data_IF_672459756995
#
_entry.id   IF_672459756995
#
_cell.length_a   1.000
_cell.length_b   1.000
_cell.length_c   1.000
_cell.angle_alpha   90.00
_cell.angle_beta   90.00
_cell.angle_gamma   90.00
#
_symmetry.space_group_name_H-M   'P 1'
#
loop_
_entity.id
_entity.type
_entity.pdbx_description
1 polymer ?
#
# COMPACT_ATOMS: atom_id res chain seq x y z
N UNK A 1 -2.22 17.61 15.46
CA UNK A 1 -1.77 16.96 14.49
C UNK A 1 -2.18 15.94 14.30
N UNK A 2 -2.44 14.91 13.56
CA UNK A 2 -3.00 13.44 13.77
C UNK A 2 -2.36 12.51 12.88
N UNK A 3 -0.94 11.86 14.05
CA UNK A 3 -0.17 10.64 13.07
C UNK A 3 -1.39 9.28 12.94
N UNK A 4 -0.46 8.62 12.46
CA UNK A 4 -1.40 7.48 11.92
C UNK A 4 -1.15 6.21 13.41
N UNK A 5 -0.25 6.54 13.97
CA UNK A 5 -0.03 5.61 15.46
C UNK A 5 -0.99 6.32 16.23
N UNK A 6 -0.66 7.19 16.47
CA UNK A 6 -1.99 7.98 17.41
C UNK A 6 -3.75 7.73 16.73
N UNK A 7 -3.77 8.08 15.81
CA UNK A 7 -5.23 7.34 14.86
C UNK A 7 -5.17 5.49 15.44
N UNK A 8 -4.25 4.95 15.09
CA UNK A 8 -4.13 3.34 15.46
C UNK A 8 -4.81 3.10 17.25
N UNK A 9 -3.91 3.67 17.87
CA UNK A 9 -4.70 4.04 19.54
C UNK A 9 -5.90 4.24 19.63
N UNK A 10 -6.19 5.45 19.50
CA UNK A 10 -7.28 5.91 19.32
C UNK A 10 -8.60 4.92 19.11
N UNK A 11 -8.61 4.25 17.32
CA UNK A 11 -9.16 2.86 17.43
C UNK A 11 -9.26 2.01 17.96
N UNK A 12 -7.88 1.31 18.64
CA UNK A 12 -7.88 0.51 19.91
C UNK A 12 -8.99 0.44 21.29
N UNK A 13 -8.75 1.73 21.29
CA UNK A 13 -9.04 2.44 23.03
C UNK A 13 -10.81 2.38 22.49
N UNK A 14 -11.05 3.07 21.42
CA UNK A 14 -12.38 2.91 21.37
C UNK A 14 -13.17 1.74 20.32
N UNK A 15 -12.67 1.05 20.27
CA UNK A 15 -12.90 -0.23 19.92
C UNK A 15 -13.53 -0.56 18.30
N UNK A 16 -13.15 0.94 17.53
CA UNK A 16 -13.23 0.53 16.53
C UNK A 16 -12.55 -0.09 15.18
N UNK A 17 -12.95 -0.78 14.24
CA UNK A 17 -12.23 -1.64 13.75
C UNK A 17 -12.16 -0.75 12.17
N UNK A 18 -10.69 -1.37 12.30
CA UNK A 18 -10.09 -0.78 10.33
C UNK A 18 -10.09 -1.89 9.81
N UNK A 19 -9.68 -1.35 8.39
CA UNK A 19 -9.72 -2.36 7.14
C UNK A 19 -8.34 -2.89 6.58
N UNK A 20 -7.93 -3.75 6.95
CA UNK A 20 -6.43 -4.05 6.45
C UNK A 20 -6.58 -4.57 4.80
N UNK A 21 -6.39 -4.13 4.11
CA UNK A 21 -5.71 -4.69 2.27
C UNK A 21 -4.13 -5.55 2.56
N UNK A 22 -4.60 -6.12 1.23
CA UNK A 22 -2.63 -6.31 0.77
C UNK A 22 -2.01 -5.18 0.73
N UNK A 23 -1.79 -4.33 0.41
CA UNK A 23 -0.81 -2.94 0.86
C UNK A 23 -0.95 -2.12 1.67
N UNK A 24 -2.47 -1.45 1.69
CA UNK A 24 -3.15 -0.76 2.21
C UNK A 24 -3.66 -0.80 3.36
N UNK A 25 -3.59 0.11 4.83
CA UNK A 25 -4.28 0.12 5.97
C UNK A 25 -5.41 1.16 6.07
N UNK A 26 -6.67 0.96 5.97
CA UNK A 26 -7.71 1.92 5.45
C UNK A 26 -8.39 2.03 7.22
N UNK A 27 -8.35 2.97 7.98
CA UNK A 27 -9.05 4.01 9.19
C UNK A 27 -10.25 4.80 8.64
N UNK A 28 -11.35 4.38 8.44
CA UNK A 28 -12.47 4.85 7.94
C UNK A 28 -12.16 5.97 6.18
N UNK A 29 -12.04 6.93 6.42
CA UNK A 29 -11.76 8.06 5.39
C UNK A 29 -10.04 7.79 4.40
N UNK A 30 -9.24 7.69 5.73
CA UNK A 30 -8.07 7.28 5.27
C UNK A 30 -7.49 6.18 5.18
N UNK A 31 -6.24 6.09 4.25
CA UNK A 31 -5.67 5.02 3.87
C UNK A 31 -4.32 5.17 3.75
N UNK A 32 -3.55 4.39 4.17
CA UNK A 32 -2.14 4.29 4.45
C UNK A 32 -1.16 2.92 4.28
N UNK A 33 -0.20 3.47 2.79
CA UNK A 33 0.49 2.18 2.98
C UNK A 33 1.10 1.52 4.07
N UNK A 34 1.46 -0.03 3.78
CA UNK A 34 1.90 -0.81 5.00
C UNK A 34 3.59 -0.43 5.16
N UNK A 35 3.76 -0.24 3.71
CA UNK A 35 5.18 0.51 3.62
C UNK A 35 5.56 1.59 4.75
N UNK A 36 4.94 2.90 5.13
CA UNK A 36 4.46 3.88 6.11
C UNK A 36 5.80 3.87 6.74
N UNK A 37 6.47 4.41 7.00
CA UNK A 37 7.26 4.53 8.59
C UNK A 37 6.15 5.10 9.41
N UNK A 38 6.48 5.15 10.60
CA UNK A 38 5.34 5.30 11.48
C UNK A 38 6.53 6.86 12.45
N UNK A 39 5.75 7.00 13.22
CA UNK A 39 6.75 8.04 14.44
C UNK A 39 7.63 7.17 15.72
N UNK A 40 7.26 5.64 15.66
CA UNK A 40 7.89 4.85 16.49
C UNK A 40 9.04 4.40 16.09
N UNK A 41 10.42 5.06 16.77
CA UNK A 41 11.42 4.83 17.12
C UNK A 41 12.06 3.18 17.22
N UNK A 42 12.82 2.54 16.32
CA UNK A 42 13.64 1.06 17.09
C UNK A 42 15.21 1.57 18.11
N UNK A 43 14.32 0.82 19.25
CA UNK A 43 15.54 1.21 20.76
C UNK A 43 16.58 1.03 19.95
N UNK A 44 17.24 -0.04 19.24
CA UNK A 44 18.65 -0.38 18.82
C UNK A 44 19.49 0.83 18.30
N UNK A 45 18.35 1.53 17.22
CA UNK A 45 18.93 2.55 16.67
C UNK A 45 19.14 3.96 17.33
N UNK A 46 20.49 4.26 17.04
CA UNK A 46 21.59 4.71 17.71
C UNK A 46 23.02 4.91 18.58
N UNK A 47 22.90 3.00 19.01
CA UNK A 47 23.74 2.77 19.92
C UNK A 47 25.01 2.49 18.96
N UNK A 48 25.06 2.28 17.90
CA UNK A 48 26.56 2.05 17.36
C UNK A 48 26.61 3.11 16.19
N UNK A 49 25.94 4.29 16.06
CA UNK A 49 25.96 5.55 14.67
C UNK A 49 25.58 5.38 13.51
N UNK A 50 24.18 4.29 13.88
CA UNK A 50 23.57 3.47 12.67
C UNK A 50 22.15 4.55 12.87
N UNK A 51 21.74 4.77 11.14
CA UNK A 51 20.77 5.76 11.27
C UNK A 51 19.56 5.00 11.89
N UNK A 52 18.89 6.40 12.09
CA UNK A 52 17.36 6.57 12.67
C UNK A 52 16.39 5.96 12.26
N UNK A 53 16.36 4.54 12.57
CA UNK A 53 15.08 3.76 11.76
C UNK A 53 13.84 3.40 12.86
N UNK A 54 12.79 3.57 12.39
CA UNK A 54 11.43 3.69 12.54
C UNK A 54 10.61 2.62 11.78
N UNK A 55 10.18 2.26 12.38
CA UNK A 55 8.71 0.81 12.07
C UNK A 55 7.74 1.41 11.28
N UNK A 56 7.60 0.37 10.80
CA UNK A 56 6.40 0.37 9.52
C UNK A 56 5.37 0.02 10.41
N UNK A 57 4.37 0.84 9.70
CA UNK A 57 2.76 0.33 10.09
C UNK A 57 2.56 -0.95 9.67
N UNK A 58 3.20 -1.48 9.13
CA UNK A 58 2.70 -3.18 9.12
C UNK A 58 2.97 -3.84 10.38
N UNK A 59 4.37 -3.87 10.32
CA UNK A 59 5.11 -4.32 12.33
C UNK A 59 3.95 -3.75 13.29
N UNK A 60 3.52 -2.57 13.58
CA UNK A 60 2.84 -2.47 14.78
C UNK A 60 1.31 -2.99 14.30
N UNK A 61 0.77 -3.00 13.23
CA UNK A 61 -0.56 -3.76 12.84
C UNK A 61 -0.54 -4.89 13.33
N UNK A 62 0.40 -5.64 12.77
CA UNK A 62 1.20 -7.40 12.94
C UNK A 62 1.22 -7.64 14.25
N UNK A 63 2.12 -6.09 15.35
CA UNK A 63 1.90 -7.03 16.61
C UNK A 63 0.51 -6.68 17.15
N UNK A 64 -0.32 -6.02 16.93
CA UNK A 64 -1.68 -5.66 17.84
C UNK A 64 -2.30 -6.85 17.34
N UNK A 65 -2.42 -7.65 15.97
CA UNK A 65 -3.23 -8.80 15.58
C UNK A 65 -2.60 -10.09 16.37
N UNK A 66 -1.80 -9.79 17.25
CA UNK A 66 -0.86 -11.15 17.19
C UNK A 66 -0.23 -10.54 19.04
N UNK A 67 -0.75 -9.92 19.10
CA UNK A 67 -0.68 -9.87 21.27
C UNK A 67 -0.26 -10.93 21.70
N UNK A 68 -1.42 -11.83 22.01
CA UNK A 68 -1.61 -13.11 22.51
C UNK A 68 -0.54 -14.29 22.25
N UNK A 69 0.07 -13.78 21.09
CA UNK A 69 1.27 -14.93 20.86
C UNK A 69 2.61 -14.81 21.49
N UNK A 70 3.02 -15.89 22.23
CA UNK A 70 4.47 -15.51 22.49
C UNK A 70 5.83 -15.32 21.78
N UNK A 71 6.44 -14.31 22.20
CA UNK A 71 7.72 -13.05 21.44
C UNK A 71 8.31 -14.46 20.43
N UNK A 72 8.63 -15.28 20.63
CA UNK A 72 9.22 -16.32 20.06
C UNK A 72 8.29 -16.61 18.36
N UNK A 73 7.29 -16.88 18.98
CA UNK A 73 6.05 -17.81 17.88
C UNK A 73 5.95 -16.26 16.67
N UNK A 74 5.60 -15.41 17.61
CA UNK A 74 5.75 -14.06 16.81
C UNK A 74 6.37 -13.33 15.73
N UNK A 75 8.15 -13.67 16.09
CA UNK A 75 8.57 -13.55 15.18
C UNK A 75 9.44 -14.09 14.40
N UNK A 76 8.69 -15.76 14.23
CA UNK A 76 9.00 -16.70 13.36
C UNK A 76 7.58 -16.23 12.28
N UNK A 77 6.49 -15.98 12.50
CA UNK A 77 5.23 -15.37 11.93
C UNK A 77 5.87 -14.18 11.27
N UNK A 78 6.50 -12.97 11.66
CA UNK A 78 7.14 -12.08 11.09
C UNK A 78 7.61 -12.23 9.99
N UNK A 79 8.86 -12.90 10.46
CA UNK A 79 9.76 -13.19 9.43
C UNK A 79 9.01 -14.04 8.09
N UNK A 80 8.43 -14.73 8.35
CA UNK A 80 7.55 -15.49 7.57
C UNK A 80 6.52 -14.38 6.49
N UNK A 81 6.08 -13.24 7.06
CA UNK A 81 5.18 -11.90 6.74
C UNK A 81 6.11 -11.24 6.00
N UNK A 82 7.26 -11.18 6.11
CA UNK A 82 8.47 -10.52 5.53
C UNK A 82 8.35 -9.18 6.39
N UNK A 83 7.78 -9.07 7.51
CA UNK A 83 7.65 -7.98 8.06
C UNK A 83 8.94 -7.63 9.37
N UNK A 84 9.46 -7.02 9.31
CA UNK A 84 10.61 -6.60 10.05
C UNK A 84 9.20 -6.89 11.89
N UNK A 85 10.19 -7.48 12.64
CA UNK A 85 9.54 -8.10 14.05
C UNK A 85 9.85 -6.76 15.09
N UNK A 86 9.04 -6.54 16.14
CA UNK A 86 9.23 -5.41 16.87
C UNK A 86 9.87 -6.48 17.91
N UNK A 87 11.32 -5.20 18.58
CA UNK A 87 11.96 -5.84 19.12
C UNK A 87 11.30 -6.27 20.98
N UNK A 88 12.45 -7.13 21.84
CA UNK A 88 10.94 -7.31 23.25
C UNK A 88 10.88 -6.36 23.76
N UNK A 89 12.02 -5.34 24.20
CA UNK A 89 11.70 -3.96 24.76
C UNK A 89 11.09 -3.22 24.42
N UNK A 90 11.07 -2.65 22.91
CA UNK A 90 9.59 -2.24 22.21
C UNK A 90 8.42 -2.88 22.57
N UNK A 91 8.55 -4.00 22.60
CA UNK A 91 7.32 -5.08 22.62
C UNK A 91 5.95 -4.54 23.88
N UNK A 92 6.27 -4.05 24.95
CA UNK A 92 6.37 -3.63 26.05
C UNK A 92 5.89 -2.34 26.49
N UNK A 93 6.68 -1.52 25.50
CA UNK A 93 6.39 0.12 25.48
C UNK A 93 5.55 0.32 24.42
N UNK A 94 5.38 -0.31 23.15
CA UNK A 94 4.35 -0.01 22.07
C UNK A 94 3.17 -0.71 22.81
N UNK A 95 2.91 -1.61 23.62
CA UNK A 95 1.88 -2.37 23.75
C UNK A 95 1.15 -1.44 24.92
N UNK A 96 2.00 -0.72 26.25
CA UNK A 96 1.60 0.21 27.10
C UNK A 96 0.89 1.17 26.18
N UNK A 97 1.44 2.08 24.74
CA UNK A 97 1.38 3.14 24.32
C UNK A 97 -0.38 2.52 23.57
N UNK A 98 -0.46 1.41 23.10
CA UNK A 98 -1.43 1.30 22.33
C UNK A 98 -2.48 0.61 23.06
N UNK A 99 -2.74 0.53 24.34
CA UNK A 99 -3.89 -0.17 25.42
C UNK A 99 -4.18 1.43 26.22
N UNK A 100 -3.36 2.18 25.85
CA UNK A 100 -3.32 3.50 26.39
C UNK A 100 -2.93 4.00 28.19
N UNK A 101 -2.26 2.71 28.61
CA UNK A 101 -1.42 2.76 29.68
C UNK A 101 -0.12 4.06 29.72
N UNK A 102 0.26 4.10 28.94
CA UNK A 102 1.12 5.05 28.66
C UNK A 102 0.38 6.18 27.87
N UNK A 103 0.49 6.97 27.84
CA UNK A 103 0.18 8.39 26.91
C UNK A 103 0.94 8.92 26.01
N UNK A 104 2.82 8.53 26.36
CA UNK A 104 3.88 8.92 25.86
C UNK A 104 4.75 7.71 25.97
N UNK A 105 5.37 7.55 24.71
CA UNK A 105 6.64 6.80 24.88
C UNK A 105 8.25 7.27 24.41
N UNK A 106 9.14 6.91 24.89
CA UNK A 106 10.39 7.62 24.78
C UNK A 106 10.95 7.61 23.50
N UNK A 107 10.17 6.40 22.63
CA UNK A 107 10.56 6.17 21.33
C UNK A 107 9.62 6.53 20.18
N UNK A 108 9.00 7.70 20.91
CA UNK A 108 7.98 8.29 19.73
C UNK A 108 8.85 9.72 19.22
N UNK A 109 9.13 9.91 18.68
CA UNK A 109 9.12 11.03 17.98
C UNK A 109 8.56 11.74 17.15
N UNK A 110 7.95 12.76 18.17
CA UNK A 110 6.65 13.70 17.62
C UNK A 110 7.34 14.72 16.54
N UNK A 111 8.69 14.71 16.49
CA UNK A 111 9.15 15.59 15.67
C UNK A 111 9.14 15.48 13.93
N UNK A 112 9.26 14.12 14.09
CA UNK A 112 9.44 13.32 13.04
C UNK A 112 8.07 13.83 11.80
N UNK A 113 8.58 14.12 10.50
CA UNK A 113 7.62 14.68 9.65
C UNK A 113 7.22 13.19 8.73
N UNK A 114 6.00 12.75 9.58
CA UNK A 114 5.29 11.79 9.41
C UNK A 114 4.61 12.16 7.98
N UNK A 115 4.60 11.13 7.18
CA UNK A 115 3.99 11.20 5.61
C UNK A 115 2.48 11.58 5.54
N UNK A 116 2.07 12.18 5.27
CA UNK A 116 0.67 12.93 5.12
C UNK A 116 -0.42 11.70 4.56
N UNK A 117 -0.87 11.04 5.55
CA UNK A 117 -2.18 9.93 4.63
C UNK A 117 -2.46 10.50 2.90
N UNK A 118 -2.34 9.55 2.65
CA UNK A 118 -3.31 9.62 0.77
C UNK A 118 -4.67 9.56 1.27
N UNK A 119 -5.22 10.46 1.52
CA UNK A 119 -6.67 11.17 1.55
C UNK A 119 -7.29 10.15 0.48
N UNK A 120 -7.61 9.21 0.37
CA UNK A 120 -8.68 8.47 -1.01
C UNK A 120 -9.59 9.56 -1.09
N UNK A 121 -9.41 10.58 -1.98
CA UNK A 121 -10.33 11.25 -2.97
C UNK A 121 -11.30 10.13 -2.64
N UNK A 122 -12.49 9.96 -2.66
CA UNK A 122 -13.17 8.90 -3.13
C UNK A 122 -13.76 9.87 -4.64
N UNK A 123 -12.92 8.71 -5.55
CA UNK A 123 -12.83 9.26 -7.34
C UNK A 123 -13.25 7.98 -7.26
N UNK A 124 -14.13 7.78 -7.98
CA UNK A 124 -14.92 6.81 -9.47
C UNK A 124 -14.20 5.47 -9.42
N UNK A 125 -15.33 4.67 -8.73
CA UNK A 125 -15.30 2.84 -9.60
C UNK A 125 -14.51 3.32 -11.01
N UNK A 126 -13.60 2.40 -11.15
CA UNK A 126 -13.39 2.88 -12.35
C UNK A 126 -14.30 1.97 -13.24
N UNK A 127 -15.12 2.25 -14.05
CA UNK A 127 -15.97 2.20 -15.07
C UNK A 127 -15.24 2.67 -16.31
N UNK A 128 -14.30 1.36 -17.18
CA UNK A 128 -13.83 2.09 -18.58
C UNK A 128 -14.60 0.85 -19.11
N UNK A 129 -15.19 0.36 -19.81
CA UNK A 129 -15.64 0.16 -20.97
C UNK A 129 -15.22 -1.73 -21.69
N UNK A 130 -16.16 -2.53 -20.77
CA UNK A 130 -17.37 -3.16 -22.12
C UNK A 130 -16.67 -2.38 -23.71
N UNK A 131 -15.64 -3.25 -23.74
CA UNK A 131 -15.58 -3.19 -25.75
C UNK A 131 -16.18 -4.50 -26.11
N UNK A 132 -18.03 -4.04 -26.91
CA UNK A 132 -18.46 -4.70 -27.69
C UNK A 132 -18.29 -4.34 -29.20
N UNK A 133 -17.49 -4.57 -30.07
CA UNK A 133 -17.45 -4.62 -31.69
C UNK A 133 -16.78 -5.22 -32.01
N UNK A 134 -17.05 -6.81 -32.90
CA UNK A 134 -16.39 -7.08 -33.99
C UNK A 134 -16.02 -5.86 -35.44
N UNK A 135 -14.79 -5.95 -35.59
CA UNK A 135 -14.78 -5.65 -36.63
C UNK A 135 -13.63 -6.78 -37.52
N UNK A 136 -13.86 -7.64 -37.93
CA UNK A 136 -13.40 -8.24 -39.07
C UNK A 136 -12.68 -7.54 -40.16
N UNK A 137 -11.83 -7.83 -41.30
CA UNK A 137 -11.21 -7.30 -42.13
C UNK A 137 -9.98 -6.39 -41.93
N UNK A 138 -8.66 -7.11 -42.02
CA UNK A 138 -7.77 -6.97 -43.38
C UNK A 138 -7.76 -5.85 -43.73
N UNK A 139 -6.80 -5.29 -44.15
CA UNK A 139 -6.23 -5.03 -45.16
C UNK A 139 -4.99 -3.11 -44.87
N UNK A 140 -3.58 -3.67 -45.26
CA UNK A 140 -2.86 -2.34 -45.73
C UNK A 140 -3.43 -2.47 -46.89
N UNK A 141 -3.09 -0.63 -47.33
CA UNK A 141 -1.29 -1.32 -48.41
C UNK A 141 -1.05 0.42 -48.41
N UNK A 142 0.35 0.25 -48.59
CA UNK A 142 1.23 0.59 -49.21
C UNK A 142 0.53 2.35 -50.20
N UNK A 143 1.86 3.17 -49.65
CA UNK A 143 1.92 4.22 -50.66
C UNK A 143 2.92 4.34 -51.82
N UNK A 144 2.73 4.25 -52.86
CA UNK A 144 3.52 5.13 -53.51
C UNK A 144 2.70 5.06 -55.38
N UNK A 145 2.61 6.48 -55.37
CA UNK A 145 2.66 6.61 -57.34
C UNK A 145 3.18 5.53 -58.13
N UNK A 146 2.33 5.62 -59.05
CA UNK A 146 2.55 6.44 -60.26
C UNK A 146 1.25 6.39 -61.11
N UNK A 147 1.35 7.93 -61.97
CA UNK A 147 0.43 7.81 -62.76
C UNK A 147 0.12 7.45 -64.80
N UNK A 148 -0.33 7.61 -65.20
CA UNK A 148 -0.30 7.54 -66.62
C UNK A 148 -0.51 6.07 -67.66
N UNK A 149 -1.87 6.31 -68.11
CA UNK A 149 -2.07 5.64 -69.68
C UNK A 149 -3.11 4.95 -69.89
N UNK A 150 -4.10 4.90 -70.34
CA UNK A 150 -4.92 4.17 -71.19
C UNK A 150 -5.43 2.42 -71.36
N UNK A 151 -5.85 2.05 -71.82
CA UNK A 151 -6.18 1.05 -72.92
C UNK A 151 -6.60 0.26 -72.65
N UNK A 152 -8.72 0.05 -73.05
CA UNK A 152 -9.47 -0.40 -73.72
C UNK A 152 -9.44 -1.87 -74.18
N UNK A 153 -10.83 -2.10 -74.17
CA UNK A 153 -10.76 -3.36 -74.71
C UNK A 153 -10.90 -4.94 -73.81
N UNK A 154 -12.13 -5.39 -73.74
CA UNK A 154 -12.75 -6.49 -74.63
C UNK A 154 -12.44 -7.96 -74.47
N UNK A 155 -12.85 -8.87 -74.30
CA UNK A 155 -14.31 -9.47 -74.67
C UNK A 155 -14.54 -10.70 -73.85
N UNK A 156 -15.52 -11.07 -73.46
CA UNK A 156 -16.10 -12.15 -73.58
C UNK A 156 -16.12 -13.77 -73.49
N UNK A 157 -17.41 -14.27 -73.71
CA UNK A 157 -17.57 -15.96 -73.65
C UNK A 157 -17.06 -16.80 -72.40
N UNK A 158 -18.57 -17.21 -71.96
CA UNK A 158 -18.95 -18.35 -71.85
C UNK A 158 -17.90 -20.02 -72.14
N UNK A 159 -17.75 -20.80 -71.08
CA UNK A 159 -18.09 -22.33 -70.94
C UNK A 159 -18.93 -22.66 -69.46
#
# INVERSE_FOLDING_TARGET
MADVLALLRDYHVSGRTFVETDAEIIFGDFAWPKTTKTNFKVCSSGRDGAPKDYYTLESVVYLLRNIDLQHVQYVRQAANAKVPAVLLPDRKDLLAYLTGEANTAPSIDRAAPVDISLRRSVAKRQQSELLPHLRRGESSPLVSSLDSVCGVHSVDTSR
#
